data_IF_787377801205
#
_entry.id   IF_787377801205
#
_cell.length_a   1.000
_cell.length_b   1.000
_cell.length_c   1.000
_cell.angle_alpha   90.00
_cell.angle_beta   90.00
_cell.angle_gamma   90.00
#
_symmetry.space_group_name_H-M   'P 1'
#
loop_
_entity.id
_entity.type
_entity.pdbx_description
1 polymer ?
#
# COMPACT_ATOMS: atom_id res chain seq x y z
N UNK A 1 31.55 23.42 -52.71
CA UNK A 1 32.29 23.14 -51.08
C UNK A 1 31.66 24.32 -49.91
N UNK A 2 31.23 24.28 -48.70
CA UNK A 2 31.05 24.60 -48.03
C UNK A 2 29.73 24.39 -47.41
N UNK A 3 28.62 24.02 -45.99
CA UNK A 3 29.33 24.03 -45.32
C UNK A 3 28.06 23.75 -44.50
N UNK A 4 27.84 22.31 -43.16
CA UNK A 4 26.85 21.91 -42.74
C UNK A 4 25.84 22.67 -41.65
N UNK A 5 24.55 22.89 -41.97
CA UNK A 5 24.04 23.35 -40.40
C UNK A 5 23.09 22.12 -40.13
N UNK A 6 23.16 21.64 -38.67
CA UNK A 6 22.71 20.72 -38.25
C UNK A 6 21.19 21.07 -37.84
N UNK A 7 20.30 20.58 -37.37
CA UNK A 7 18.87 20.39 -36.36
C UNK A 7 18.33 18.71 -36.48
N UNK A 8 18.63 17.91 -35.27
CA UNK A 8 17.92 17.05 -34.87
C UNK A 8 16.47 17.60 -34.41
N UNK A 9 15.14 17.29 -35.21
CA UNK A 9 13.67 17.79 -34.60
C UNK A 9 13.33 16.94 -33.72
N UNK A 10 13.16 17.60 -32.38
CA UNK A 10 12.69 16.52 -31.20
C UNK A 10 11.92 15.66 -30.99
N UNK A 11 11.94 14.38 -31.04
CA UNK A 11 10.76 13.52 -30.26
C UNK A 11 10.62 13.38 -28.98
N UNK A 12 8.98 13.67 -28.71
CA UNK A 12 8.75 13.66 -26.54
C UNK A 12 7.89 12.46 -26.64
N UNK A 13 8.47 11.48 -27.20
CA UNK A 13 8.05 10.24 -26.51
C UNK A 13 9.06 9.01 -26.13
N UNK A 14 8.97 9.79 -24.61
CA UNK A 14 9.47 8.41 -23.83
C UNK A 14 9.06 7.21 -23.69
N UNK A 15 9.16 6.42 -24.79
CA UNK A 15 8.76 4.68 -24.81
C UNK A 15 9.29 4.23 -23.62
N UNK A 16 8.24 4.46 -22.79
CA UNK A 16 8.82 3.65 -21.34
C UNK A 16 8.84 2.47 -21.58
N UNK A 17 9.77 1.58 -21.74
CA UNK A 17 10.31 -0.21 -22.09
C UNK A 17 9.52 -0.56 -20.98
N UNK A 18 9.47 -1.95 -21.09
CA UNK A 18 8.85 -2.75 -20.12
C UNK A 18 10.11 -3.20 -19.03
N UNK A 19 11.43 -3.16 -19.53
CA UNK A 19 12.69 -3.50 -19.09
C UNK A 19 13.17 -2.40 -18.01
N UNK A 20 12.41 -1.71 -17.94
CA UNK A 20 12.30 -0.12 -16.59
C UNK A 20 11.85 -1.00 -15.54
N UNK A 21 11.30 -1.79 -15.83
CA UNK A 21 9.88 -2.57 -14.53
C UNK A 21 10.79 -2.74 -13.37
N UNK A 22 11.95 -3.64 -13.51
CA UNK A 22 12.31 -4.43 -13.06
C UNK A 22 14.17 -4.16 -12.03
N UNK A 23 13.91 -3.17 -11.99
CA UNK A 23 15.28 -2.24 -11.05
C UNK A 23 14.80 -1.32 -10.25
N UNK A 24 14.02 -2.26 -9.28
CA UNK A 24 14.01 -1.06 -7.90
C UNK A 24 15.36 0.11 -7.64
N UNK A 25 14.80 1.21 -7.46
CA UNK A 25 16.20 1.46 -6.23
C UNK A 25 16.77 0.79 -5.32
N UNK A 26 18.09 1.28 -4.78
CA UNK A 26 18.51 0.28 -3.20
C UNK A 26 17.31 0.47 -2.19
N UNK A 27 17.24 2.08 -1.86
CA UNK A 27 16.01 2.71 -0.96
C UNK A 27 14.49 1.66 -1.57
N UNK A 28 14.23 1.71 -2.32
CA UNK A 28 13.09 0.86 -2.70
C UNK A 28 13.65 -0.67 -2.53
N UNK A 29 13.86 -1.00 -2.61
CA UNK A 29 14.09 -2.68 -2.06
C UNK A 29 14.06 -2.51 -0.56
N UNK A 30 15.16 -1.68 0.16
CA UNK A 30 14.90 -1.54 1.63
C UNK A 30 13.56 -1.40 1.89
N UNK A 31 12.84 -0.36 1.25
CA UNK A 31 11.39 -0.46 1.99
C UNK A 31 10.61 -1.55 1.84
N UNK A 32 10.49 -2.40 0.42
CA UNK A 32 10.01 -3.95 0.38
C UNK A 32 10.31 -4.52 1.56
N UNK A 33 11.34 -4.29 1.78
CA UNK A 33 12.02 -5.63 3.06
C UNK A 33 10.92 -5.31 4.38
N UNK A 34 11.32 -4.05 4.56
CA UNK A 34 9.73 -3.38 5.84
C UNK A 34 8.80 -3.82 5.53
N UNK A 35 8.41 -3.48 4.22
CA UNK A 35 6.93 -3.62 4.07
C UNK A 35 6.33 -4.89 3.94
N UNK A 36 7.48 -6.20 4.16
CA UNK A 36 7.08 -7.51 3.82
C UNK A 36 7.37 -8.06 5.83
N UNK A 37 8.18 -7.57 6.20
CA UNK A 37 7.87 -7.42 7.81
C UNK A 37 6.76 -6.85 8.44
N UNK A 38 6.26 -6.10 7.84
CA UNK A 38 5.00 -5.17 8.68
C UNK A 38 3.98 -6.37 8.53
N UNK A 39 3.97 -6.83 6.95
CA UNK A 39 2.92 -7.45 6.91
C UNK A 39 2.64 -9.22 7.17
N UNK A 40 3.93 -9.33 7.65
CA UNK A 40 3.97 -10.58 8.41
C UNK A 40 3.74 -10.47 9.86
N UNK A 41 3.42 -9.56 10.28
CA UNK A 41 3.58 -9.12 12.18
C UNK A 41 2.05 -9.00 11.88
N UNK A 42 1.15 -7.82 11.34
CA UNK A 42 -0.39 -7.60 11.30
C UNK A 42 -0.47 -7.39 9.88
N UNK A 43 -1.59 -7.03 10.09
CA UNK A 43 -3.07 -6.97 8.86
C UNK A 43 -2.45 -5.40 8.68
N UNK A 44 -2.50 -5.15 7.27
CA UNK A 44 -2.12 -3.08 6.92
C UNK A 44 -3.10 -3.00 6.05
N UNK A 45 -3.46 -1.79 5.57
CA UNK A 45 -4.37 -1.48 4.78
C UNK A 45 -2.84 -0.81 3.76
N UNK A 46 -3.32 -0.78 2.42
CA UNK A 46 -2.18 0.10 1.75
C UNK A 46 -1.68 1.52 2.20
N UNK A 47 -3.01 2.18 2.21
CA UNK A 47 -2.36 3.28 2.80
C UNK A 47 -1.71 3.83 4.02
N UNK A 48 -1.90 2.68 5.03
CA UNK A 48 -1.19 2.69 6.27
C UNK A 48 -0.04 2.30 6.47
N UNK A 49 0.52 0.99 5.39
CA UNK A 49 1.47 0.32 4.88
C UNK A 49 2.44 1.65 4.39
N UNK A 50 2.08 2.02 3.74
CA UNK A 50 2.88 3.18 3.11
C UNK A 50 2.85 4.78 4.53
N UNK A 51 2.14 5.21 4.89
CA UNK A 51 2.47 5.72 5.82
C UNK A 51 3.03 5.23 7.15
N UNK A 52 3.41 4.01 7.37
CA UNK A 52 4.01 3.60 8.37
C UNK A 52 5.64 3.74 7.94
N UNK A 53 5.78 3.18 6.24
CA UNK A 53 6.99 3.42 5.88
C UNK A 53 7.60 5.04 5.77
N UNK A 54 6.54 5.53 5.39
CA UNK A 54 7.22 7.19 5.14
C UNK A 54 7.27 7.57 6.39
N UNK A 55 6.63 7.28 7.64
CA UNK A 55 6.44 8.44 9.24
C UNK A 55 7.99 8.35 9.41
N UNK A 56 8.20 9.44 9.61
CA UNK A 56 9.09 9.81 10.80
C UNK A 56 9.51 8.96 12.26
N UNK A 57 8.89 8.25 12.60
CA UNK A 57 8.22 7.65 13.51
C UNK A 57 8.57 6.04 13.41
N UNK A 58 8.39 5.90 12.18
CA UNK A 58 8.90 4.26 11.26
C UNK A 58 9.63 4.54 10.65
N UNK A 59 9.74 3.88 9.47
CA UNK A 59 11.38 3.70 8.70
C UNK A 59 11.65 5.14 7.94
N UNK A 60 10.59 6.23 7.92
CA UNK A 60 11.69 7.35 7.35
C UNK A 60 11.64 7.68 6.07
N UNK A 61 11.38 6.62 5.37
CA UNK A 61 11.39 6.44 3.54
C UNK A 61 10.66 7.84 3.03
N UNK A 62 11.20 8.28 1.72
CA UNK A 62 10.54 8.71 0.96
C UNK A 62 9.13 8.16 0.59
N UNK A 63 8.04 9.49 0.16
CA UNK A 63 6.55 8.78 0.21
C UNK A 63 6.48 7.95 -0.96
N UNK A 64 6.88 8.28 -1.85
CA UNK A 64 7.53 8.12 -3.45
C UNK A 64 8.36 6.26 -3.27
N UNK A 65 8.82 6.80 -2.85
CA UNK A 65 9.66 4.89 -2.31
C UNK A 65 8.84 3.63 -1.96
N UNK A 66 8.28 4.29 -0.79
CA UNK A 66 7.12 3.57 0.71
C UNK A 66 6.14 3.00 -0.68
N UNK A 67 5.64 3.76 -1.59
CA UNK A 67 4.34 4.33 -2.41
C UNK A 67 4.79 2.61 -3.50
N UNK A 68 6.43 2.95 -3.97
CA UNK A 68 6.58 2.28 -5.51
C UNK A 68 7.13 1.08 -4.46
N UNK A 69 7.01 0.96 -3.43
CA UNK A 69 7.90 -0.57 -2.68
C UNK A 69 6.52 -1.39 -2.56
N UNK A 70 5.50 -0.90 -1.87
CA UNK A 70 4.20 -1.68 -1.32
C UNK A 70 3.51 -1.83 -2.50
N UNK A 71 3.20 -0.87 -3.47
CA UNK A 71 3.08 -1.18 -5.35
C UNK A 71 3.68 -2.57 -6.09
N UNK A 72 4.83 -2.40 -5.40
CA UNK A 72 5.51 -3.80 -6.34
C UNK A 72 5.42 -5.40 -5.89
N UNK A 73 4.40 -5.09 -4.53
CA UNK A 73 4.31 -6.32 -3.84
C UNK A 73 2.78 -7.04 -4.26
N UNK A 74 2.55 -7.92 -4.30
CA UNK A 74 0.91 -8.92 -4.47
C UNK A 74 1.01 -9.18 -3.17
N UNK A 75 -0.12 -8.30 -2.95
CA UNK A 75 -0.97 -8.19 -1.48
C UNK A 75 -2.35 -8.38 -1.58
N UNK A 76 -3.12 -9.63 -1.02
CA UNK A 76 -4.48 -9.34 -0.85
C UNK A 76 -4.87 -8.54 0.17
N UNK A 77 -4.88 -7.21 -0.56
CA UNK A 77 -5.71 -6.22 1.20
C UNK A 77 -7.07 -6.45 1.31
N UNK A 78 -7.61 -7.68 1.06
CA UNK A 78 -9.04 -7.92 1.52
C UNK A 78 -8.67 -9.02 3.01
N UNK A 79 -7.89 -9.87 2.60
CA UNK A 79 -7.10 -11.18 3.77
C UNK A 79 -6.65 -10.21 4.67
N UNK A 80 -6.00 -8.70 4.64
CA UNK A 80 -5.38 -8.31 5.20
C UNK A 80 -6.23 -7.29 6.34
N UNK A 81 -7.30 -6.64 6.07
CA UNK A 81 -8.20 -6.13 6.43
C UNK A 81 -9.21 -7.25 7.48
N UNK A 82 -9.49 -8.73 6.84
CA UNK A 82 -9.98 -10.01 7.65
C UNK A 82 -8.75 -10.01 9.18
N UNK A 83 -7.44 -9.63 9.01
CA UNK A 83 -6.83 -10.13 9.74
C UNK A 83 -6.52 -8.84 10.65
N UNK A 84 -6.76 -7.50 10.69
CA UNK A 84 -7.13 -6.56 11.22
C UNK A 84 -8.13 -6.24 11.71
N UNK A 85 -9.53 -6.61 11.22
CA UNK A 85 -10.97 -7.14 11.45
C UNK A 85 -10.99 -7.83 13.07
N UNK A 86 -9.94 -9.11 12.59
CA UNK A 86 -9.77 -10.14 13.55
C UNK A 86 -9.33 -9.60 15.14
N UNK A 87 -8.24 -8.97 14.80
CA UNK A 87 -7.20 -8.16 16.21
C UNK A 87 -7.96 -7.41 16.99
N UNK A 88 -8.85 -6.29 16.44
CA UNK A 88 -9.96 -5.44 17.17
C UNK A 88 -10.52 -6.19 17.51
N UNK A 89 -11.96 -7.37 17.71
CA UNK A 89 -12.45 -8.06 17.91
C UNK A 89 -11.62 -9.07 18.84
N UNK A 90 -10.61 -9.33 18.96
CA UNK A 90 -9.68 -9.88 19.78
C UNK A 90 -9.72 -9.47 21.50
N UNK A 91 -9.30 -7.76 21.10
CA UNK A 91 -9.06 -6.48 22.06
C UNK A 91 -10.37 -6.51 22.65
N UNK A 92 -11.25 -6.13 21.99
CA UNK A 92 -12.78 -5.55 22.15
C UNK A 92 -13.94 -5.74 21.59
N UNK A 93 -15.19 -6.03 22.12
CA UNK A 93 -16.40 -5.65 21.28
C UNK A 93 -16.77 -4.72 20.10
N UNK A 94 -16.76 -5.08 19.08
CA UNK A 94 -17.39 -4.50 18.24
C UNK A 94 -19.00 -4.42 17.53
N UNK A 95 -19.92 -3.34 17.05
CA UNK A 95 -20.55 -3.68 16.16
C UNK A 95 -19.81 -4.03 15.34
N UNK A 96 -21.02 -4.69 14.05
CA UNK A 96 -20.67 -4.10 12.66
C UNK A 96 -20.35 -2.93 12.03
N UNK A 97 -21.16 -1.84 12.64
CA UNK A 97 -21.00 -0.63 11.59
C UNK A 97 -19.65 0.17 12.38
N UNK A 98 -19.29 0.06 14.08
CA UNK A 98 -18.31 0.51 14.33
C UNK A 98 -17.07 -0.25 13.76
N UNK A 99 -17.01 -1.24 13.52
CA UNK A 99 -15.28 -2.32 13.11
C UNK A 99 -15.22 -1.11 11.51
N UNK A 100 -15.94 -1.39 10.62
CA UNK A 100 -16.44 -1.01 9.36
C UNK A 100 -15.65 0.64 9.61
N UNK A 101 -16.07 1.73 9.98
CA UNK A 101 -15.79 2.42 10.41
C UNK A 101 -14.39 2.77 10.99
N UNK A 102 -14.15 2.03 12.12
CA UNK A 102 -12.61 1.53 12.68
C UNK A 102 -11.54 1.77 11.66
N UNK A 103 -11.90 0.41 10.59
CA UNK A 103 -10.94 0.26 9.48
C UNK A 103 -11.00 1.13 8.59
N UNK A 104 -12.11 1.46 8.32
CA UNK A 104 -12.35 2.25 6.92
C UNK A 104 -11.23 4.31 7.75
N UNK A 105 -11.54 4.53 8.26
CA UNK A 105 -11.36 5.86 8.88
C UNK A 105 -10.32 5.77 8.81
N UNK A 106 -9.80 7.60 8.80
CA UNK A 106 -8.40 8.37 8.12
C UNK A 106 -7.58 8.32 9.34
N UNK A 107 -8.71 8.79 10.98
CA UNK A 107 -7.17 8.43 11.36
C UNK A 107 -6.80 7.08 12.24
N UNK A 108 -7.91 6.22 11.73
CA UNK A 108 -7.83 4.65 12.07
C UNK A 108 -6.67 3.74 10.59
N UNK A 109 -7.38 2.77 10.30
CA UNK A 109 -6.53 1.60 9.64
C UNK A 109 -6.47 1.97 7.79
N UNK A 110 -7.07 3.15 7.46
CA UNK A 110 -6.73 3.80 6.10
C UNK A 110 -7.51 2.60 5.20
N UNK A 111 -8.54 1.42 5.49
CA UNK A 111 -8.82 0.42 4.47
C UNK A 111 -9.66 1.28 3.21
N UNK A 112 -10.04 0.72 2.09
CA UNK A 112 -11.21 1.28 1.73
C UNK A 112 -12.21 0.61 2.26
N UNK A 113 -13.73 1.30 2.05
CA UNK A 113 -14.87 1.24 2.81
C UNK A 113 -15.02 -0.55 2.42
N UNK A 114 -14.64 -0.39 0.94
CA UNK A 114 -15.04 -2.02 0.56
C UNK A 114 -13.95 -3.28 1.48
N UNK A 115 -12.99 -2.85 1.55
CA UNK A 115 -12.18 -3.74 2.16
C UNK A 115 -12.79 -3.94 3.59
N UNK A 116 -12.71 -2.77 4.64
CA UNK A 116 -13.08 -2.87 5.77
C UNK A 116 -14.36 -3.84 6.02
N UNK A 117 -15.02 -3.40 5.00
CA UNK A 117 -16.37 -4.07 4.90
C UNK A 117 -16.53 -5.30 4.85
N UNK A 118 -15.17 -5.74 3.76
CA UNK A 118 -15.12 -7.60 3.84
C UNK A 118 -14.99 -7.54 4.82
N UNK A 119 -13.29 -7.24 5.60
CA UNK A 119 -12.96 -7.98 6.63
C UNK A 119 -14.16 -7.59 7.57
N UNK A 120 -14.68 -6.90 8.48
CA UNK A 120 -15.83 -7.24 9.20
C UNK A 120 -16.71 -8.35 9.17
N UNK A 121 -17.16 -8.53 7.90
CA UNK A 121 -18.03 -9.99 7.90
C UNK A 121 -17.35 -10.63 7.86
N UNK A 122 -16.26 -10.98 7.03
CA UNK A 122 -15.24 -12.21 7.14
C UNK A 122 -14.69 -12.27 8.48
N UNK A 123 -14.65 -11.43 9.86
CA UNK A 123 -14.36 -11.81 11.00
C UNK A 123 -15.35 -11.71 11.67
N UNK A 124 -16.99 -12.06 11.33
CA UNK A 124 -17.80 -12.47 11.76
C UNK A 124 -18.99 -11.15 12.87
N UNK A 125 -17.94 -9.81 12.41
CA UNK A 125 -18.70 -8.76 12.87
C UNK A 125 -20.01 -7.85 12.76
N UNK A 126 -20.60 -8.98 11.49
CA UNK A 126 -22.06 -8.55 11.22
C UNK A 126 -23.04 -9.35 10.55
N UNK A 127 -22.93 -10.84 11.37
CA UNK A 127 -23.81 -11.68 10.94
C UNK A 127 -23.64 -12.22 9.82
N UNK A 128 -24.35 -13.34 9.61
CA UNK A 128 -23.94 -14.21 8.39
C UNK A 128 -25.73 -13.92 7.20
N UNK A 129 -25.33 -13.72 6.29
CA UNK A 129 -26.33 -13.37 5.20
C UNK A 129 -27.07 -14.81 5.19
#
# INVERSE_FOLDING_TARGET
MIAVLTMPWVSWAQDFTPAEQNNLTAAQNNAVRSAKNYLDMSGFSRAGLIQQLSSDAGDGYSVSDATIAVDSLTVDWNENAVRSAKQYLEMSGFSCKGLIQQLSSSAGEKYTVSQATYGARQAGACGEK
#
